data_IF_916312844242
#
_entry.id   IF_916312844242
#
_cell.length_a   1.000
_cell.length_b   1.000
_cell.length_c   1.000
_cell.angle_alpha   90.00
_cell.angle_beta   90.00
_cell.angle_gamma   90.00
#
_symmetry.space_group_name_H-M   'P 1'
#
loop_
_entity.id
_entity.type
_entity.pdbx_description
1 polymer ?
#
# COMPACT_ATOMS: atom_id res chain seq x y z
N UNK A 1 3.22 -4.15 2.24
CA UNK A 1 2.28 -4.49 3.39
C UNK A 1 3.19 -4.15 4.65
N UNK A 2 4.32 -4.91 4.99
CA UNK A 2 5.28 -4.90 6.12
C UNK A 2 5.95 -3.14 6.06
N UNK A 3 6.52 -3.03 5.04
CA UNK A 3 7.72 -1.98 5.31
C UNK A 3 6.94 -0.45 5.80
N UNK A 4 5.68 -0.25 5.85
CA UNK A 4 5.29 0.95 5.46
C UNK A 4 5.16 2.05 7.13
N UNK A 5 6.26 2.23 7.61
CA UNK A 5 6.02 3.17 8.28
C UNK A 5 7.91 3.47 9.14
N UNK A 6 8.82 2.63 8.54
CA UNK A 6 10.15 3.18 8.76
C UNK A 6 10.69 3.63 7.60
N UNK A 7 10.02 4.31 6.54
CA UNK A 7 10.60 4.62 5.39
C UNK A 7 10.20 6.16 4.85
N UNK A 8 8.94 6.52 5.68
CA UNK A 8 8.50 8.41 5.47
C UNK A 8 9.38 9.24 5.28
N UNK A 9 10.76 9.04 6.09
CA UNK A 9 11.59 9.85 5.62
C UNK A 9 12.61 9.36 4.17
N UNK A 10 12.51 8.37 4.05
CA UNK A 10 13.51 7.49 2.84
C UNK A 10 12.53 7.77 1.25
N UNK A 11 11.11 7.73 1.11
CA UNK A 11 10.27 7.86 0.20
C UNK A 11 10.26 9.39 -0.28
N UNK A 12 10.43 10.47 1.01
CA UNK A 12 11.08 12.06 0.81
C UNK A 12 11.87 12.28 -0.29
N UNK A 13 13.07 11.40 -0.40
CA UNK A 13 14.04 11.55 -0.78
C UNK A 13 13.87 10.93 -2.36
N UNK A 14 14.11 9.82 -2.69
CA UNK A 14 13.37 9.54 -3.80
C UNK A 14 11.69 9.95 -4.93
N UNK A 15 11.23 10.60 -4.40
CA UNK A 15 10.38 11.06 -4.73
C UNK A 15 10.16 12.66 -5.25
N UNK A 16 11.43 13.00 -4.30
CA UNK A 16 12.08 14.70 -5.03
C UNK A 16 12.58 14.66 -6.24
N UNK A 17 12.87 13.87 -7.13
CA UNK A 17 13.89 13.54 -7.98
C UNK A 17 13.68 12.80 -9.68
N UNK A 18 12.25 13.17 -9.45
CA UNK A 18 11.63 12.29 -11.20
C UNK A 18 10.88 12.91 -11.48
N UNK A 19 9.71 13.74 -11.03
CA UNK A 19 8.64 14.68 -12.09
C UNK A 19 7.67 15.56 -10.69
N UNK A 20 8.48 16.57 -10.30
CA UNK A 20 7.39 17.94 -10.06
C UNK A 20 7.86 18.96 -10.81
N UNK A 21 8.20 19.51 -12.31
CA UNK A 21 8.22 20.80 -12.70
C UNK A 21 7.10 20.92 -13.04
N UNK A 22 5.87 21.96 -13.20
CA UNK A 22 4.78 22.84 -13.70
C UNK A 22 3.30 21.68 -12.66
N UNK A 23 3.01 22.12 -11.41
CA UNK A 23 1.88 22.81 -11.54
C UNK A 23 1.46 23.73 -9.98
N UNK A 24 0.52 24.60 -10.32
CA UNK A 24 0.75 25.80 -9.76
C UNK A 24 0.18 25.94 -8.12
N UNK A 25 0.40 26.43 -7.33
CA UNK A 25 0.19 26.24 -5.80
C UNK A 25 -0.89 26.95 -5.74
N UNK A 26 -2.10 27.18 -6.10
CA UNK A 26 -3.24 27.70 -5.77
C UNK A 26 -4.78 27.37 -5.76
N UNK A 27 -4.47 26.05 -5.91
CA UNK A 27 -5.93 25.67 -5.89
C UNK A 27 -6.91 24.42 -4.76
N UNK A 28 -6.06 24.41 -3.44
CA UNK A 28 -6.21 23.17 -2.83
C UNK A 28 -6.84 23.58 -1.57
N UNK A 29 -7.42 24.73 -1.26
CA UNK A 29 -8.34 25.20 0.36
C UNK A 29 -9.63 25.42 -0.34
N UNK A 30 -9.69 25.95 -1.29
CA UNK A 30 -11.24 26.13 -1.94
C UNK A 30 -12.59 24.98 -2.51
N UNK A 31 -12.03 24.00 -2.48
CA UNK A 31 -12.89 22.75 -2.83
C UNK A 31 -13.12 21.54 -2.20
N UNK A 32 -14.25 21.54 -1.28
CA UNK A 32 -14.85 21.17 -0.25
C UNK A 32 -16.54 21.66 -1.11
N UNK A 33 -17.63 21.61 -1.65
CA UNK A 33 -18.92 22.29 -1.70
C UNK A 33 -19.58 21.69 -1.29
N UNK A 34 -20.59 22.41 -0.04
CA UNK A 34 -21.62 22.42 0.27
C UNK A 34 -22.89 21.63 -0.69
N UNK A 35 -23.13 20.35 -0.57
CA UNK A 35 -24.03 19.76 -1.48
C UNK A 35 -25.45 20.20 -1.40
N UNK A 36 -25.58 21.37 -2.30
CA UNK A 36 -27.19 21.66 -2.66
C UNK A 36 -27.46 22.53 -4.12
N UNK A 37 -26.94 22.18 -5.05
CA UNK A 37 -27.50 23.08 -6.08
C UNK A 37 -27.91 21.58 -7.27
N UNK A 38 -28.92 22.88 -7.81
CA UNK A 38 -30.14 22.14 -8.96
C UNK A 38 -29.87 21.40 -10.31
N UNK A 39 -30.15 20.07 -10.47
CA UNK A 39 -30.04 19.94 -12.21
C UNK A 39 -30.60 20.31 -13.03
N UNK A 40 -30.04 21.25 -14.07
CA UNK A 40 -30.69 21.14 -15.01
C UNK A 40 -30.68 20.36 -16.07
N UNK A 41 -32.17 20.54 -16.62
CA UNK A 41 -32.72 19.83 -17.56
C UNK A 41 -31.97 19.23 -18.57
N UNK A 42 -31.86 18.02 -18.90
CA UNK A 42 -30.34 17.59 -20.19
C UNK A 42 -31.80 17.13 -21.68
N UNK A 43 -32.00 18.13 -22.39
CA UNK A 43 -32.27 17.99 -23.47
C UNK A 43 -31.29 18.10 -24.51
N UNK A 44 -31.14 17.16 -24.81
CA UNK A 44 -30.12 17.48 -26.16
C UNK A 44 -28.39 16.38 -26.26
N UNK A 45 -28.49 15.82 -25.84
CA UNK A 45 -27.12 15.11 -25.83
C UNK A 45 -27.41 14.11 -27.20
N UNK A 46 -26.31 14.65 -28.50
CA UNK A 46 -26.43 14.28 -29.97
C UNK A 46 -25.33 13.19 -29.36
N UNK A 47 -25.52 12.19 -29.86
CA UNK A 47 -24.64 10.95 -30.15
C UNK A 47 -23.20 11.30 -30.30
N UNK A 48 -22.55 10.89 -29.07
CA UNK A 48 -20.61 10.93 -29.46
C UNK A 48 -20.01 9.73 -30.49
N UNK A 49 -20.97 8.77 -31.26
CA UNK A 49 -20.45 7.81 -31.80
C UNK A 49 -21.05 8.11 -33.56
N UNK A 50 -21.00 9.38 -33.62
CA UNK A 50 -20.89 9.74 -35.22
C UNK A 50 -18.96 10.17 -35.47
N UNK A 51 -19.03 8.44 -36.01
CA UNK A 51 -17.55 8.33 -36.71
C UNK A 51 -17.85 9.32 -38.04
N UNK A 52 -17.14 10.60 -37.64
CA UNK A 52 -16.72 11.83 -38.97
C UNK A 52 -15.59 10.50 -39.91
N UNK A 53 -16.21 9.77 -40.82
CA UNK A 53 -15.64 9.12 -41.53
C UNK A 53 -15.49 10.73 -42.41
N UNK A 54 -14.32 10.34 -42.80
CA UNK A 54 -13.13 11.33 -43.29
C UNK A 54 -13.65 11.43 -44.74
N UNK A 55 -14.37 12.02 -45.51
CA UNK A 55 -15.41 11.85 -46.57
C UNK A 55 -13.94 12.30 -47.64
N UNK A 56 -13.39 11.15 -47.99
CA UNK A 56 -11.77 11.98 -48.98
C UNK A 56 -11.05 10.63 -49.43
N UNK A 57 -11.90 9.55 -48.94
CA UNK A 57 -11.04 8.19 -49.53
C UNK A 57 -10.95 8.20 -51.13
N UNK A 58 -9.96 8.21 -51.98
CA UNK A 58 -9.94 7.75 -53.26
C UNK A 58 -11.06 6.57 -54.04
N UNK A 59 -11.67 6.95 -54.48
CA UNK A 59 -12.57 6.07 -55.22
C UNK A 59 -11.88 4.59 -56.39
N UNK A 60 -10.82 4.86 -55.84
CA UNK A 60 -9.89 4.01 -56.86
C UNK A 60 -8.50 3.84 -56.23
N UNK A 61 -8.51 2.78 -55.38
CA UNK A 61 -7.14 2.45 -55.24
C UNK A 61 -6.42 1.70 -56.27
N UNK A 62 -5.10 1.69 -56.49
CA UNK A 62 -4.42 0.94 -57.62
C UNK A 62 -4.62 -0.69 -57.29
N UNK A 63 -5.08 -1.15 -58.17
CA UNK A 63 -5.30 -2.68 -58.21
C UNK A 63 -3.88 -3.55 -58.16
N UNK A 64 -2.80 -2.80 -57.88
CA UNK A 64 -1.73 -3.72 -58.08
C UNK A 64 -0.64 -3.80 -56.50
N UNK A 65 -1.49 -3.05 -55.45
CA UNK A 65 -0.99 -2.70 -54.00
C UNK A 65 -1.44 -4.74 -53.43
N UNK A 66 -0.65 -5.06 -53.44
CA UNK A 66 -0.59 -6.64 -52.48
C UNK A 66 -0.36 -6.39 -51.01
N UNK A 67 -1.39 -5.73 -49.75
CA UNK A 67 -1.40 -5.18 -49.13
C UNK A 67 -0.76 -6.55 -48.54
N UNK A 68 0.32 -7.16 -47.62
CA UNK A 68 0.85 -7.88 -47.27
C UNK A 68 0.12 -8.28 -45.99
N UNK A 69 -0.30 -9.52 -46.07
CA UNK A 69 -1.56 -10.05 -44.65
C UNK A 69 -0.59 -9.64 -43.19
N UNK A 70 0.82 -9.21 -43.27
CA UNK A 70 2.00 -9.44 -42.14
C UNK A 70 1.66 -7.64 -41.61
N UNK A 71 1.05 -6.74 -42.69
CA UNK A 71 0.81 -5.14 -42.02
C UNK A 71 -0.31 -5.28 -41.46
N UNK A 72 -0.99 -5.57 -41.66
CA UNK A 72 -2.57 -5.76 -40.70
C UNK A 72 -2.75 -6.06 -39.37
N UNK A 73 -1.23 -7.46 -39.07
CA UNK A 73 -1.29 -8.28 -37.68
C UNK A 73 -0.52 -6.63 -36.89
N UNK A 74 -0.02 -5.98 -37.79
CA UNK A 74 0.71 -5.31 -36.84
C UNK A 74 0.24 -4.21 -36.57
N UNK A 75 -0.90 -3.35 -37.09
CA UNK A 75 -1.97 -2.40 -36.74
C UNK A 75 -2.88 -3.04 -35.76
N UNK A 76 -3.23 -4.28 -36.06
CA UNK A 76 -4.15 -4.97 -35.14
C UNK A 76 -3.32 -5.54 -33.57
N UNK A 77 -2.43 -5.71 -33.40
CA UNK A 77 -1.29 -5.37 -32.06
C UNK A 77 -1.48 -4.18 -31.18
N UNK A 78 -1.19 -3.04 -32.16
CA UNK A 78 -0.83 -2.20 -31.44
C UNK A 78 -2.15 -0.91 -31.12
N UNK A 79 -3.25 -1.61 -31.54
CA UNK A 79 -4.01 -0.59 -30.59
C UNK A 79 -4.66 -1.45 -29.73
N UNK A 80 -4.45 -3.02 -29.41
CA UNK A 80 -4.75 -3.62 -28.38
C UNK A 80 -3.61 -3.47 -27.24
N UNK A 81 -2.50 -2.87 -27.59
CA UNK A 81 -1.82 -2.39 -26.34
C UNK A 81 -2.30 -1.07 -26.04
N UNK A 82 -2.34 0.03 -26.41
CA UNK A 82 -3.11 0.50 -26.27
C UNK A 82 -4.88 0.87 -25.76
N UNK A 83 -5.59 -0.15 -25.83
CA UNK A 83 -6.69 -0.25 -24.90
C UNK A 83 -5.75 -0.85 -23.76
N UNK A 84 -4.90 -1.86 -23.42
CA UNK A 84 -4.37 -2.36 -22.63
C UNK A 84 -3.96 -1.28 -21.56
N UNK A 85 -3.36 -0.32 -22.00
CA UNK A 85 -2.67 0.84 -20.97
C UNK A 85 -3.75 1.54 -20.66
N UNK A 86 -4.37 2.11 -21.47
CA UNK A 86 -5.79 3.25 -21.57
C UNK A 86 -6.47 2.14 -20.36
N UNK A 87 -6.97 0.98 -20.57
CA UNK A 87 -7.40 0.40 -18.88
C UNK A 87 -6.79 0.19 -17.82
N UNK A 88 -5.44 -0.13 -17.99
CA UNK A 88 -5.02 -0.02 -16.35
C UNK A 88 -4.45 1.87 -15.98
N UNK A 89 -4.66 2.65 -17.11
CA UNK A 89 -4.24 4.09 -16.56
C UNK A 89 -5.81 4.41 -15.38
N UNK A 90 -7.23 3.65 -16.18
CA UNK A 90 -8.48 4.04 -15.86
C UNK A 90 -8.53 3.37 -14.12
N UNK A 91 -7.99 2.20 -14.62
CA UNK A 91 -7.87 1.00 -13.23
C UNK A 91 -7.18 1.99 -11.78
N UNK A 92 -6.10 2.27 -12.30
CA UNK A 92 -5.35 3.12 -11.27
C UNK A 92 -6.09 4.65 -10.82
N UNK A 93 -6.73 5.22 -11.66
CA UNK A 93 -7.49 6.37 -11.15
C UNK A 93 -8.68 6.10 -10.47
N UNK A 94 -8.92 4.94 -10.79
CA UNK A 94 -10.20 4.60 -9.96
C UNK A 94 -10.48 4.17 -8.47
N UNK A 95 -9.29 3.18 -8.47
CA UNK A 95 -8.43 3.21 -7.41
C UNK A 95 -7.82 4.35 -6.45
N UNK A 96 -7.57 5.53 -6.74
CA UNK A 96 -6.80 5.99 -6.00
C UNK A 96 -8.49 6.85 -5.70
N UNK A 97 -9.11 6.89 -6.70
CA UNK A 97 -10.15 7.83 -6.06
C UNK A 97 -11.17 7.67 -4.66
N UNK A 98 -11.34 5.63 -5.23
CA UNK A 98 -11.63 4.98 -4.05
C UNK A 98 -10.93 5.36 -2.38
N UNK A 99 -9.62 5.52 -2.42
CA UNK A 99 -8.64 5.94 -1.27
C UNK A 99 -9.13 7.15 -1.14
N UNK A 100 -8.66 8.18 -1.84
CA UNK A 100 -9.24 9.14 -1.35
C UNK A 100 -10.53 9.58 -0.93
N UNK A 101 -11.90 9.13 -1.40
CA UNK A 101 -13.20 8.99 -0.55
C UNK A 101 -13.11 8.28 0.33
N UNK A 102 -12.11 7.37 0.74
CA UNK A 102 -12.24 6.50 2.24
C UNK A 102 -11.66 7.74 3.33
N UNK A 103 -10.64 7.66 2.17
CA UNK A 103 -9.80 8.87 3.34
C UNK A 103 -10.29 10.07 3.92
N UNK A 104 -10.97 10.53 3.38
CA UNK A 104 -12.38 12.13 3.26
C UNK A 104 -13.15 11.37 4.42
N UNK A 105 -13.79 10.02 4.29
CA UNK A 105 -14.84 9.76 5.32
C UNK A 105 -14.39 9.37 7.11
N UNK A 106 -12.71 8.75 6.85
CA UNK A 106 -11.99 9.16 7.91
C UNK A 106 -11.79 10.35 8.63
N UNK A 107 -11.60 11.37 8.14
CA UNK A 107 -11.22 12.37 8.30
C UNK A 107 -12.51 13.12 8.85
N UNK A 108 -13.37 12.74 8.18
CA UNK A 108 -14.84 13.73 8.60
C UNK A 108 -15.36 13.22 9.67
N UNK A 109 -15.53 12.48 10.18
CA UNK A 109 -16.19 10.96 11.33
C UNK A 109 -15.09 11.40 12.40
N UNK A 110 -16.27 11.49 13.87
CA UNK A 110 -15.49 11.85 15.09
C UNK A 110 -14.81 10.50 15.38
N UNK A 111 -15.22 9.26 15.09
CA UNK A 111 -14.64 8.15 15.39
C UNK A 111 -14.25 7.29 14.10
N UNK A 112 -12.93 7.58 13.90
CA UNK A 112 -12.40 7.07 12.24
C UNK A 112 -12.02 5.48 12.58
N UNK A 113 -12.01 4.85 13.83
CA UNK A 113 -11.92 3.35 14.08
C UNK A 113 -13.88 2.52 13.48
N UNK A 114 -14.53 3.13 13.84
CA UNK A 114 -15.95 2.82 13.40
C UNK A 114 -16.20 2.74 11.86
N UNK A 115 -15.66 3.81 11.60
CA UNK A 115 -15.61 4.21 10.11
C UNK A 115 -14.47 2.95 8.79
N UNK A 116 -13.46 3.12 9.57
CA UNK A 116 -11.96 1.80 9.38
C UNK A 116 -12.65 0.08 9.65
N UNK A 117 -13.68 0.27 10.44
CA UNK A 117 -14.26 -1.10 10.62
C UNK A 117 -15.02 -2.09 9.66
N UNK A 118 -16.46 -0.86 9.47
CA UNK A 118 -16.99 -0.94 7.97
C UNK A 118 -16.46 -0.82 6.64
N UNK A 119 -15.21 -0.33 6.42
CA UNK A 119 -14.46 -0.31 5.36
C UNK A 119 -12.95 -1.01 5.46
N UNK A 120 -12.81 -2.73 6.19
CA UNK A 120 -12.25 -3.02 6.40
C UNK A 120 -11.13 -3.68 4.76
N UNK A 121 -12.38 -4.03 4.13
CA UNK A 121 -12.19 -4.99 2.77
C UNK A 121 -11.24 -3.89 1.58
N UNK A 122 -11.68 -2.66 1.81
CA UNK A 122 -10.82 -1.27 1.11
C UNK A 122 -9.43 -0.88 2.15
N UNK A 123 -9.17 -1.22 3.27
CA UNK A 123 -7.88 -0.65 3.60
C UNK A 123 -6.83 -2.08 2.96
N UNK A 124 -6.58 -1.45 1.64
CA UNK A 124 -5.67 -2.52 0.72
C UNK A 124 -4.42 -1.50 0.91
N UNK A 125 -3.03 -1.84 0.18
CA UNK A 125 -1.69 -1.55 -0.15
C UNK A 125 -1.77 0.24 -0.59
N UNK A 126 -2.67 0.18 -1.70
CA UNK A 126 -2.81 1.27 -2.31
C UNK A 126 -3.90 2.52 -1.75
N UNK A 127 -4.86 2.37 -0.48
CA UNK A 127 -5.18 3.21 0.48
C UNK A 127 -4.21 3.85 1.64
N UNK A 128 -3.29 2.76 2.06
CA UNK A 128 -2.46 2.89 2.49
C UNK A 128 -1.30 4.16 1.62
N UNK A 129 -0.98 4.25 0.39
CA UNK A 129 0.10 4.67 -0.17
C UNK A 129 -0.70 5.81 -0.28
N UNK A 130 -1.52 5.99 -1.10
CA UNK A 130 -2.33 7.26 -1.05
C UNK A 130 -2.58 8.12 0.45
N UNK A 131 -2.78 7.50 1.82
CA UNK A 131 -2.62 8.26 2.69
C UNK A 131 -1.48 8.59 2.96
N UNK A 132 -0.18 8.08 3.06
CA UNK A 132 1.04 8.67 3.39
C UNK A 132 1.84 9.60 2.59
N UNK A 133 1.09 9.64 1.43
CA UNK A 133 1.76 10.35 0.36
C UNK A 133 1.07 12.04 0.85
N UNK A 134 -0.62 11.93 1.14
CA UNK A 134 -1.16 13.18 1.59
C UNK A 134 -0.35 13.80 2.81
N UNK A 135 -0.49 12.46 3.92
CA UNK A 135 0.48 12.63 5.14
C UNK A 135 1.96 13.71 5.00
N UNK A 136 2.67 12.85 3.67
CA UNK A 136 4.02 13.76 3.12
C UNK A 136 3.85 14.84 2.78
N UNK A 137 2.80 15.13 2.09
CA UNK A 137 2.59 16.78 2.00
C UNK A 137 1.94 17.59 2.61
N UNK A 138 1.43 17.22 3.34
CA UNK A 138 0.73 17.99 4.16
C UNK A 138 1.73 18.35 5.62
N UNK A 139 2.93 17.55 5.84
CA UNK A 139 3.80 17.34 6.80
C UNK A 139 5.27 18.56 5.58
N UNK A 140 5.24 18.68 4.83
CA UNK A 140 5.98 19.57 4.00
C UNK A 140 5.39 20.52 3.94
N UNK A 141 3.94 21.18 3.94
CA UNK A 141 3.52 22.45 3.82
C UNK A 141 3.56 23.21 4.94
N UNK A 142 3.78 22.11 6.03
CA UNK A 142 4.01 23.09 7.55
C UNK A 142 2.31 22.70 7.81
N UNK A 143 1.24 22.22 7.49
CA UNK A 143 0.15 22.11 8.19
C UNK A 143 0.07 21.14 9.21
N UNK A 144 0.74 21.27 10.38
CA UNK A 144 0.61 20.78 11.41
C UNK A 144 -0.95 19.97 11.69
N UNK A 145 -1.83 20.70 11.56
CA UNK A 145 -3.37 20.39 12.18
C UNK A 145 -3.33 19.05 11.43
N UNK A 146 -3.47 19.56 9.91
CA UNK A 146 -4.21 18.24 8.72
C UNK A 146 -3.23 17.21 8.87
N UNK A 147 -1.43 17.41 8.97
CA UNK A 147 -1.04 15.97 9.10
C UNK A 147 -1.06 15.36 10.32
N UNK A 148 -1.91 16.03 11.25
CA UNK A 148 -1.94 15.49 13.15
C UNK A 148 -3.61 14.31 12.98
N UNK A 149 -4.11 14.91 11.68
CA UNK A 149 -5.67 14.46 11.70
C UNK A 149 -5.46 13.74 10.61
N UNK A 150 -4.88 13.15 9.45
CA UNK A 150 -4.51 11.97 8.71
C UNK A 150 -3.54 11.29 9.53
N UNK A 151 -2.51 11.56 10.47
CA UNK A 151 -1.64 10.65 11.43
C UNK A 151 -2.74 9.58 12.08
N UNK A 152 -3.80 10.26 12.71
CA UNK A 152 -4.69 9.73 13.47
C UNK A 152 -5.77 8.82 12.60
N UNK A 153 -5.96 8.76 11.63
CA UNK A 153 -6.54 8.11 10.69
C UNK A 153 -6.32 7.12 10.45
N UNK A 154 -5.04 7.04 9.71
CA UNK A 154 -4.07 6.31 9.53
C UNK A 154 -4.11 5.05 10.25
N UNK A 155 -3.89 5.59 11.23
CA UNK A 155 -3.35 4.88 12.69
C UNK A 155 -4.65 3.84 12.78
N UNK A 156 -5.40 4.92 13.19
CA UNK A 156 -6.82 3.89 13.71
C UNK A 156 -7.25 2.57 12.38
N UNK A 157 -6.93 3.28 11.06
CA UNK A 157 -7.00 2.22 10.06
C UNK A 157 -6.59 0.96 9.89
N UNK A 158 -5.05 1.26 10.16
CA UNK A 158 -4.31 0.52 10.84
C UNK A 158 -4.04 -0.26 11.55
N UNK A 159 -4.56 -0.34 12.76
CA UNK A 159 -5.37 -0.91 13.91
C UNK A 159 -6.32 -1.82 13.68
N UNK A 160 -7.32 -1.55 12.86
CA UNK A 160 -8.57 -2.45 12.27
C UNK A 160 -7.65 -3.48 11.43
N UNK A 161 -6.99 -3.00 10.31
CA UNK A 161 -6.26 -3.95 9.29
C UNK A 161 -5.51 -4.49 10.00
N UNK A 162 -5.00 -4.66 10.83
CA UNK A 162 -3.71 -5.41 11.37
C UNK A 162 -4.68 -6.33 12.30
N UNK A 163 -5.95 -6.11 13.29
CA UNK A 163 -6.52 -7.28 13.89
C UNK A 163 -7.43 -8.09 13.10
N UNK A 164 -7.53 -8.03 11.66
CA UNK A 164 -7.52 -9.04 11.13
C UNK A 164 -6.77 -10.03 10.32
N UNK A 165 -5.20 -9.17 10.51
CA UNK A 165 -4.44 -10.28 10.10
C UNK A 165 -3.98 -11.85 11.13
N UNK A 166 -3.43 -12.88 10.30
CA UNK A 166 -3.34 -13.70 11.72
C UNK A 166 -2.18 -13.22 12.44
N UNK A 167 -2.18 -14.24 13.62
CA UNK A 167 -1.50 -13.14 14.79
C UNK A 167 -0.29 -13.87 14.34
N UNK A 168 0.33 -14.07 13.63
CA UNK A 168 2.25 -14.24 13.39
C UNK A 168 2.52 -12.64 13.11
N UNK A 169 1.75 -12.69 12.09
CA UNK A 169 1.56 -11.31 10.92
C UNK A 169 1.41 -10.32 11.89
N UNK A 170 0.80 -10.03 12.94
CA UNK A 170 0.69 -9.11 13.93
C UNK A 170 1.93 -8.92 14.30
N UNK A 171 2.03 -9.72 15.02
CA UNK A 171 3.38 -9.96 15.82
C UNK A 171 4.54 -9.35 14.84
N UNK A 172 4.58 -9.72 13.53
CA UNK A 172 5.91 -9.31 12.44
C UNK A 172 5.82 -8.12 12.69
N UNK A 173 4.63 -7.67 12.48
CA UNK A 173 4.59 -5.92 12.00
C UNK A 173 4.53 -5.39 12.97
N UNK A 174 4.47 -5.70 14.45
CA UNK A 174 4.69 -5.06 15.59
C UNK A 174 6.37 -5.17 15.90
N UNK A 175 6.96 -5.69 15.61
CA UNK A 175 8.37 -6.30 16.01
C UNK A 175 9.36 -5.00 14.71
N UNK A 176 8.91 -5.17 13.49
CA UNK A 176 8.99 -4.31 12.64
C UNK A 176 9.15 -3.18 12.82
N UNK A 177 8.23 -2.22 13.36
CA UNK A 177 8.12 -1.21 13.96
C UNK A 177 8.34 -0.53 14.50
N UNK A 178 8.91 -1.80 15.76
CA UNK A 178 9.47 -1.24 16.82
C UNK A 178 10.76 -0.67 16.75
N UNK A 179 11.13 0.15 17.22
CA UNK A 179 12.52 1.22 16.89
C UNK A 179 13.78 0.24 17.74
N UNK A 180 13.29 0.56 18.80
CA UNK A 180 14.28 -0.59 20.18
C UNK A 180 14.20 -1.23 20.54
N UNK A 181 15.12 -2.68 20.90
CA UNK A 181 15.10 -3.18 21.65
C UNK A 181 14.43 -3.37 22.68
N UNK A 182 14.24 -2.52 23.52
CA UNK A 182 13.64 -2.15 24.44
C UNK A 182 12.33 -2.62 24.30
N UNK A 183 11.61 -2.07 23.22
CA UNK A 183 10.45 -2.31 22.89
C UNK A 183 10.14 -3.34 22.14
N UNK A 184 11.10 -4.04 21.48
CA UNK A 184 10.68 -5.18 20.97
C UNK A 184 10.26 -6.56 22.08
N UNK A 185 11.57 -5.92 22.74
CA UNK A 185 11.63 -7.32 24.25
C UNK A 185 9.95 -7.28 25.18
N UNK A 186 9.46 -5.90 25.24
CA UNK A 186 8.13 -5.79 25.52
C UNK A 186 7.13 -6.22 24.65
N UNK A 187 7.29 -6.15 23.49
CA UNK A 187 6.47 -7.54 22.74
C UNK A 187 6.77 -9.02 23.00
N UNK A 188 7.34 -9.36 23.19
CA UNK A 188 7.52 -10.73 23.55
C UNK A 188 7.22 -10.80 25.20
N UNK A 189 7.66 -10.08 25.70
CA UNK A 189 6.89 -10.16 27.36
C UNK A 189 5.53 -10.13 27.42
N UNK A 190 4.93 -9.15 26.70
CA UNK A 190 3.62 -8.80 26.86
C UNK A 190 2.66 -9.81 26.23
N UNK A 191 3.29 -10.72 25.04
CA UNK A 191 2.25 -11.38 24.31
C UNK A 191 2.40 -12.84 25.04
N UNK A 192 2.84 -12.91 26.41
CA UNK A 192 3.32 -14.32 26.93
C UNK A 192 3.12 -15.40 26.31
N UNK A 193 2.14 -16.42 27.04
CA UNK A 193 2.51 -17.67 26.11
C UNK A 193 1.71 -17.84 24.85
N UNK A 194 0.65 -17.23 24.69
CA UNK A 194 -0.02 -17.15 23.32
C UNK A 194 1.10 -16.91 22.20
N UNK A 195 2.24 -16.20 22.22
CA UNK A 195 2.98 -15.82 21.56
C UNK A 195 4.41 -16.84 21.34
N UNK A 196 4.55 -17.29 22.31
CA UNK A 196 5.45 -18.58 22.52
C UNK A 196 5.32 -20.02 21.60
N UNK A 197 2.99 -20.23 21.40
CA UNK A 197 2.79 -21.25 20.97
C UNK A 197 2.86 -20.76 19.09
N UNK A 198 2.65 -19.22 19.48
CA UNK A 198 2.30 -18.62 18.00
C UNK A 198 3.49 -18.65 17.22
N UNK A 199 4.91 -18.77 17.52
CA UNK A 199 6.09 -18.85 17.38
C UNK A 199 6.34 -20.54 17.08
N UNK A 200 5.95 -21.07 17.59
CA UNK A 200 6.10 -22.76 17.64
C UNK A 200 5.12 -23.52 16.73
N UNK A 201 3.70 -23.18 16.71
CA UNK A 201 3.29 -24.09 15.54
C UNK A 201 3.14 -24.15 14.55
N UNK A 202 3.79 -22.66 13.99
CA UNK A 202 3.92 -23.02 12.43
C UNK A 202 5.21 -22.97 12.12
N UNK A 203 5.58 -24.27 12.12
CA UNK A 203 6.73 -25.07 11.16
C UNK A 203 8.16 -24.09 10.57
N UNK A 204 8.48 -22.93 11.64
CA UNK A 204 9.40 -21.95 11.46
C UNK A 204 8.91 -21.18 10.65
N UNK A 205 7.73 -21.03 10.46
CA UNK A 205 6.97 -20.08 9.16
C UNK A 205 7.86 -18.54 9.63
N UNK A 206 7.76 -17.99 10.50
CA UNK A 206 7.71 -16.52 11.07
C UNK A 206 9.39 -16.18 10.78
N UNK A 207 10.16 -17.59 11.35
CA UNK A 207 11.65 -16.94 11.06
C UNK A 207 11.85 -17.43 9.42
N UNK A 208 11.12 -18.65 8.79
CA UNK A 208 11.56 -18.45 6.90
C UNK A 208 10.98 -17.22 6.44
N UNK A 209 10.11 -16.72 6.97
CA UNK A 209 9.50 -14.89 6.58
C UNK A 209 10.06 -13.76 6.52
N UNK A 210 10.93 -13.77 8.09
CA UNK A 210 12.25 -12.89 8.22
C UNK A 210 13.11 -12.95 7.12
N UNK A 211 13.62 -14.25 7.20
CA UNK A 211 14.88 -14.79 6.56
C UNK A 211 14.29 -14.45 4.85
N UNK A 212 13.06 -14.71 4.23
CA UNK A 212 12.74 -13.96 3.35
C UNK A 212 13.36 -12.23 2.66
N UNK A 213 12.51 -11.77 3.47
CA UNK A 213 12.59 -10.44 3.86
C UNK A 213 13.63 -9.76 3.78
N UNK A 214 15.01 -10.12 5.03
CA UNK A 214 16.13 -10.05 4.48
C UNK A 214 16.65 -9.96 3.21
N UNK A 215 16.48 -11.44 2.86
CA UNK A 215 17.07 -11.27 1.06
C UNK A 215 16.83 -10.56 0.24
N UNK A 216 14.69 -10.25 0.62
CA UNK A 216 14.50 -9.37 -0.29
C UNK A 216 15.26 -8.03 -0.51
N UNK A 217 14.99 -7.01 0.63
CA UNK A 217 15.77 -6.17 1.07
C UNK A 217 17.28 -6.03 0.43
N UNK A 218 17.76 -7.06 0.59
CA UNK A 218 19.42 -7.46 0.44
C UNK A 218 19.72 -7.22 -1.28
N UNK A 219 18.80 -7.76 -1.79
CA UNK A 219 18.71 -7.58 -3.27
C UNK A 219 18.35 -5.84 -3.70
N UNK A 220 17.87 -5.12 -2.97
CA UNK A 220 17.23 -3.97 -3.49
C UNK A 220 18.46 -3.04 -3.70
N UNK A 221 18.52 -1.90 -4.74
CA UNK A 221 19.37 -1.10 -4.97
C UNK A 221 19.34 -0.37 -3.55
N UNK A 222 20.41 0.17 -3.42
CA UNK A 222 21.22 0.93 -2.32
C UNK A 222 20.30 1.92 -1.80
N UNK A 223 19.55 1.99 -0.87
CA UNK A 223 18.92 3.19 -0.48
C UNK A 223 19.37 3.41 1.00
N UNK A 224 19.07 5.11 1.84
CA UNK A 224 19.37 5.25 2.88
C UNK A 224 18.86 4.90 4.10
N UNK A 225 17.53 3.49 3.67
CA UNK A 225 16.84 3.17 5.13
C UNK A 225 17.42 1.39 5.18
N UNK A 226 17.92 0.94 3.71
CA UNK A 226 18.50 -0.45 3.97
C UNK A 226 19.01 -1.10 4.89
N UNK A 227 20.44 -0.54 5.46
CA UNK A 227 20.86 -0.71 6.38
C UNK A 227 20.30 -1.09 7.68
N UNK A 228 19.68 -0.06 8.24
CA UNK A 228 18.60 0.26 9.30
C UNK A 228 17.22 -1.19 9.15
N UNK A 229 17.08 -1.18 8.22
CA UNK A 229 16.21 -2.21 8.14
C UNK A 229 16.84 -3.65 7.97
N UNK A 230 17.29 -3.80 7.43
CA UNK A 230 18.80 -5.09 7.37
C UNK A 230 18.52 -5.39 8.92
N UNK A 231 19.64 -4.53 9.57
CA UNK A 231 20.10 -4.31 10.66
C UNK A 231 19.26 -4.93 11.89
N UNK A 232 17.53 -4.20 11.78
CA UNK A 232 16.55 -4.41 12.53
C UNK A 232 16.22 -5.91 12.39
N UNK A 233 15.71 -6.28 10.87
CA UNK A 233 15.51 -7.64 10.25
C UNK A 233 15.97 -8.90 10.84
N UNK A 234 17.97 -9.02 11.13
CA UNK A 234 18.58 -9.44 11.82
C UNK A 234 18.22 -9.46 13.13
N UNK A 235 18.38 -8.55 14.01
CA UNK A 235 18.03 -8.37 15.09
C UNK A 235 16.81 -9.10 15.50
N UNK A 236 15.59 -9.01 14.93
CA UNK A 236 14.45 -9.89 15.05
C UNK A 236 14.72 -11.34 15.06
N UNK A 237 15.45 -11.47 14.27
CA UNK A 237 15.50 -12.91 13.72
C UNK A 237 16.55 -13.37 14.63
N UNK A 238 17.47 -13.04 15.63
CA UNK A 238 18.36 -13.38 16.86
C UNK A 238 17.73 -13.19 17.88
N UNK A 239 16.39 -12.34 17.79
CA UNK A 239 16.00 -12.49 18.87
C UNK A 239 15.15 -13.54 19.46
N UNK A 240 14.37 -13.51 17.88
CA UNK A 240 13.64 -14.77 18.10
C UNK A 240 13.84 -15.98 17.86
N UNK A 241 14.95 -16.77 17.51
CA UNK A 241 15.75 -17.75 17.69
C UNK A 241 16.09 -18.33 19.13
N UNK A 242 16.27 -17.19 19.39
CA UNK A 242 17.07 -17.50 21.18
C UNK A 242 15.50 -17.63 22.13
N UNK A 243 14.43 -16.88 21.76
CA UNK A 243 13.06 -17.03 22.51
C UNK A 243 12.61 -18.70 21.75
N UNK A 244 12.90 -19.04 20.90
CA UNK A 244 12.51 -20.62 20.14
C UNK A 244 13.31 -21.84 21.33
N UNK A 245 14.81 -21.16 20.95
CA UNK A 245 15.41 -22.23 21.80
C UNK A 245 15.59 -22.20 23.36
N UNK A 246 15.24 -21.07 23.68
CA UNK A 246 14.96 -20.93 25.06
C UNK A 246 13.46 -21.57 26.00
N UNK A 247 12.52 -21.73 24.98
CA UNK A 247 11.41 -22.02 24.90
C UNK A 247 11.42 -23.89 24.76
N UNK A 248 12.20 -24.52 23.85
CA UNK A 248 12.54 -25.75 24.27
C UNK A 248 13.41 -26.16 24.94
N UNK A 249 13.70 -25.63 25.66
CA UNK A 249 15.03 -25.90 26.85
C UNK A 249 13.81 -26.21 28.20
N UNK A 250 12.58 -24.86 27.84
CA UNK A 250 11.62 -25.03 29.01
C UNK A 250 10.82 -26.91 28.84
N UNK A 251 10.58 -26.75 27.41
CA UNK A 251 9.50 -27.60 27.43
C UNK A 251 10.37 -29.58 27.73
N UNK A 252 11.90 -29.53 27.39
CA UNK A 252 12.44 -30.38 27.51
C UNK A 252 12.55 -30.64 29.37
N UNK A 253 12.92 -29.88 29.90
CA UNK A 253 13.25 -29.83 31.24
C UNK A 253 11.58 -30.50 32.05
N UNK A 254 10.60 -29.90 31.31
CA UNK A 254 9.03 -30.21 32.07
C UNK A 254 8.53 -31.58 31.98
N UNK A 255 8.85 -32.32 30.64
CA UNK A 255 8.85 -33.29 30.50
C UNK A 255 9.74 -34.60 31.14
N UNK A 256 10.71 -34.39 31.37
CA UNK A 256 11.71 -35.25 32.29
C UNK A 256 11.18 -35.27 34.04
N UNK A 257 10.86 -34.28 34.79
CA UNK A 257 10.17 -34.11 36.11
C UNK A 257 8.95 -34.82 36.73
N UNK A 258 8.01 -35.55 35.74
CA UNK A 258 6.83 -36.17 36.05
C UNK A 258 7.11 -37.33 36.13
N UNK A 259 8.26 -38.40 36.22
CA UNK A 259 8.50 -39.73 36.50
C UNK A 259 9.35 -40.15 37.44
N UNK A 260 8.57 -40.19 38.66
CA UNK A 260 8.51 -40.38 40.04
C UNK A 260 7.35 -41.26 40.59
#
# INVERSE_FOLDING_TARGET
LVVWRGEAKLFATLVSCTHLTMLSRRCFVDAMPSARERVPDAKGIRNPFSCNVPRGLPNRLPSTYKFSSNEWRRYATSSSEADAQFARLEGARLSQQRSTDLLARLLESPDPTEVARQHVERLNEEFFMTGSAYLTLARKDGNVDVAARLERALNAAWAVKNSTLRPELQLLNNLVRAETEAERKQLYTSGGSDLLSTLVMNDRWFITALGRMAADVERQPPNPGKAQLMSRLRAIQRETEALERQATRLYQKGEGGGRQ
#
